data_IF_556151704445
#
_entry.id   IF_556151704445
#
_cell.length_a   1.000
_cell.length_b   1.000
_cell.length_c   1.000
_cell.angle_alpha   90.00
_cell.angle_beta   90.00
_cell.angle_gamma   90.00
#
_symmetry.space_group_name_H-M   'P 1'
#
loop_
_entity.id
_entity.type
_entity.pdbx_description
1 polymer ?
#
# COMPACT_ATOMS: atom_id res chain seq x y z
N UNK A 1 -17.02 -54.84 78.75
CA UNK A 1 -17.25 -54.07 77.95
C UNK A 1 -16.53 -53.98 77.03
N UNK A 2 -16.57 -54.33 76.15
CA UNK A 2 -15.75 -53.85 74.90
C UNK A 2 -14.28 -53.72 75.00
N UNK A 3 -12.82 -54.77 74.61
CA UNK A 3 -11.94 -54.54 73.73
C UNK A 3 -11.71 -55.48 73.14
N UNK A 4 -11.89 -54.99 71.46
CA UNK A 4 -11.34 -56.49 70.54
C UNK A 4 -9.88 -55.89 69.74
N UNK A 5 -9.79 -56.93 69.64
CA UNK A 5 -7.90 -57.00 68.96
C UNK A 5 -7.38 -56.44 67.91
N UNK A 6 -6.32 -56.36 67.91
CA UNK A 6 -5.29 -55.77 66.70
C UNK A 6 -5.56 -56.87 65.71
N UNK A 7 -5.22 -56.36 64.37
CA UNK A 7 -4.63 -57.25 63.14
C UNK A 7 -4.49 -56.12 62.18
N UNK A 8 -3.10 -55.93 61.45
CA UNK A 8 -2.69 -55.51 60.65
C UNK A 8 -3.16 -56.48 59.24
N UNK A 9 -3.88 -55.42 58.48
CA UNK A 9 -3.79 -55.80 56.82
C UNK A 9 -3.05 -54.74 55.80
N UNK A 10 -1.87 -55.27 55.95
CA UNK A 10 -0.88 -53.96 54.33
C UNK A 10 -1.17 -54.78 52.93
N UNK A 11 -2.26 -53.60 52.83
CA UNK A 11 -2.22 -53.19 51.07
C UNK A 11 -1.49 -52.43 50.69
N UNK A 12 -0.75 -52.69 49.90
CA UNK A 12 0.47 -52.04 48.45
C UNK A 12 -0.88 -51.91 47.58
N UNK A 13 -0.58 -50.77 47.35
CA UNK A 13 -1.14 -49.93 46.12
C UNK A 13 -0.45 -48.63 45.56
N UNK A 14 -0.20 -49.34 44.62
CA UNK A 14 1.28 -48.69 43.48
C UNK A 14 0.63 -47.46 43.26
N UNK A 15 1.68 -46.61 42.97
CA UNK A 15 1.77 -45.40 42.86
C UNK A 15 1.92 -45.45 41.18
N UNK A 16 0.62 -44.74 40.45
CA UNK A 16 1.10 -44.44 39.38
C UNK A 16 0.71 -42.85 39.05
N UNK A 17 2.15 -42.32 39.23
CA UNK A 17 2.24 -40.71 38.43
C UNK A 17 1.09 -40.31 37.56
N UNK A 18 0.30 -39.63 37.70
CA UNK A 18 -0.41 -39.01 36.45
C UNK A 18 -0.15 -37.54 36.90
N UNK A 19 0.53 -36.30 36.14
CA UNK A 19 0.65 -34.86 36.25
C UNK A 19 -0.96 -34.54 35.99
N UNK A 20 -1.61 -33.95 37.51
CA UNK A 20 -2.63 -33.25 36.99
C UNK A 20 -1.89 -31.39 36.60
N UNK A 21 -2.31 -31.81 35.49
CA UNK A 21 -2.35 -30.77 34.83
C UNK A 21 -3.24 -28.98 35.43
N UNK A 22 -2.59 -28.26 36.23
CA UNK A 22 -3.31 -26.95 36.43
C UNK A 22 -4.10 -26.73 35.34
N UNK A 23 -5.67 -26.30 36.22
CA UNK A 23 -6.50 -25.99 35.58
C UNK A 23 -6.61 -23.99 35.81
N UNK A 24 -6.27 -23.96 34.75
CA UNK A 24 -6.13 -22.48 34.67
C UNK A 24 -7.56 -21.74 34.35
N UNK A 25 -7.84 -21.45 35.63
CA UNK A 25 -9.35 -21.03 36.17
C UNK A 25 -9.33 -19.41 34.67
N UNK A 26 -10.07 -19.67 33.99
CA UNK A 26 -10.43 -18.33 32.89
C UNK A 26 -10.64 -17.19 34.09
N UNK A 27 -9.34 -16.33 34.09
CA UNK A 27 -10.00 -14.75 34.80
C UNK A 27 -10.42 -14.16 33.54
N UNK A 28 -12.47 -14.20 33.64
CA UNK A 28 -12.82 -13.04 32.64
C UNK A 28 -12.53 -12.19 32.98
N UNK A 29 -11.80 -11.35 31.55
CA UNK A 29 -11.40 -10.15 31.48
C UNK A 29 -12.79 -9.46 31.52
N UNK A 30 -12.74 -8.75 32.59
CA UNK A 30 -13.73 -7.44 32.88
C UNK A 30 -13.98 -6.62 32.05
N UNK A 31 -15.21 -6.29 31.01
CA UNK A 31 -15.64 -5.82 29.73
C UNK A 31 -15.00 -4.63 30.47
N UNK A 32 -13.97 -3.91 30.25
CA UNK A 32 -14.08 -2.42 30.24
C UNK A 32 -14.93 -1.63 29.82
N UNK A 33 -15.61 -0.89 30.65
CA UNK A 33 -17.34 -0.45 30.52
C UNK A 33 -16.68 0.61 28.72
N UNK A 34 -17.14 0.27 27.99
CA UNK A 34 -16.92 1.26 26.58
C UNK A 34 -17.57 2.16 26.94
N UNK A 35 -16.26 3.02 26.94
CA UNK A 35 -16.50 4.14 27.30
C UNK A 35 -17.55 4.91 25.93
N UNK A 36 -18.51 5.95 26.42
CA UNK A 36 -19.63 6.52 25.69
C UNK A 36 -19.07 6.95 24.52
N UNK A 37 -19.30 6.61 23.56
CA UNK A 37 -18.99 7.44 22.05
C UNK A 37 -19.19 8.78 21.85
N UNK A 38 -18.35 9.71 22.08
CA UNK A 38 -18.23 10.97 21.65
C UNK A 38 -17.89 11.27 19.63
N UNK A 39 -17.90 12.46 19.59
CA UNK A 39 -17.53 13.34 18.55
C UNK A 39 -17.51 12.26 17.35
N UNK A 40 -18.84 12.10 16.87
CA UNK A 40 -19.26 11.06 15.76
C UNK A 40 -18.97 11.87 13.94
N UNK A 41 -19.07 13.11 14.33
CA UNK A 41 -18.96 13.57 13.17
C UNK A 41 -17.21 14.13 12.57
N UNK A 42 -16.56 13.52 13.65
CA UNK A 42 -15.60 13.42 12.90
C UNK A 42 -14.80 11.76 12.84
N UNK A 43 -15.80 10.90 12.64
CA UNK A 43 -15.17 9.65 12.21
C UNK A 43 -15.03 9.55 10.87
N UNK A 44 -14.45 7.93 10.59
CA UNK A 44 -14.12 7.98 8.71
C UNK A 44 -12.87 8.45 8.68
N UNK A 45 -12.76 8.43 7.70
CA UNK A 45 -11.62 8.50 6.55
C UNK A 45 -10.84 9.94 6.33
N UNK A 46 -9.88 9.89 6.77
CA UNK A 46 -9.27 11.25 6.72
C UNK A 46 -8.07 10.77 5.52
N UNK A 47 -7.89 11.45 4.43
CA UNK A 47 -7.24 10.99 3.42
C UNK A 47 -6.15 12.16 3.06
N UNK A 48 -4.85 12.44 2.57
CA UNK A 48 -3.57 13.73 2.18
C UNK A 48 -2.43 13.07 1.94
N UNK A 49 -1.53 13.39 1.54
CA UNK A 49 -0.09 13.74 1.29
C UNK A 49 0.05 14.37 2.53
N UNK A 50 1.48 12.99 2.80
CA UNK A 50 2.32 13.49 3.44
C UNK A 50 3.70 13.66 3.33
N UNK A 51 3.97 14.73 3.84
CA UNK A 51 5.64 15.73 2.82
C UNK A 51 6.79 15.72 3.71
N UNK A 52 7.74 15.03 3.45
CA UNK A 52 9.12 14.85 3.96
C UNK A 52 9.18 16.46 4.80
N UNK A 53 10.03 16.89 5.73
CA UNK A 53 10.29 17.89 6.53
C UNK A 53 11.94 17.64 6.48
N UNK A 54 12.63 18.02 5.40
CA UNK A 54 14.35 18.14 5.49
C UNK A 54 14.71 19.03 6.48
N UNK A 55 15.45 18.16 7.27
CA UNK A 55 16.30 18.96 8.29
C UNK A 55 17.26 19.51 7.65
N UNK A 56 18.22 20.91 8.61
CA UNK A 56 18.91 22.08 8.09
C UNK A 56 19.79 21.16 8.79
N UNK A 57 21.10 20.74 7.52
CA UNK A 57 22.09 19.99 7.57
C UNK A 57 22.79 19.10 6.51
N UNK A 58 23.31 17.95 6.87
CA UNK A 58 24.04 17.11 5.90
C UNK A 58 22.59 16.43 5.40
N UNK A 59 22.46 16.44 4.22
CA UNK A 59 21.64 15.61 3.68
C UNK A 59 21.56 14.42 3.77
N UNK A 60 22.95 13.57 3.70
CA UNK A 60 23.23 12.32 2.96
C UNK A 60 23.34 11.08 3.51
N UNK A 61 22.90 11.50 4.86
CA UNK A 61 21.82 10.54 5.59
C UNK A 61 20.85 10.10 5.54
N UNK A 62 20.16 11.27 4.80
CA UNK A 62 18.72 10.72 4.18
C UNK A 62 18.54 10.54 2.54
N UNK A 63 19.87 10.18 1.98
CA UNK A 63 19.51 9.23 0.48
C UNK A 63 20.19 8.15 0.86
N UNK A 64 19.77 7.19 -0.33
CA UNK A 64 20.24 5.67 -0.69
C UNK A 64 20.98 5.85 -1.52
N UNK A 65 22.62 5.49 -1.44
CA UNK A 65 23.30 5.79 -2.79
C UNK A 65 23.55 4.18 -3.58
N UNK A 66 21.78 3.93 -3.93
CA UNK A 66 21.74 2.61 -4.87
C UNK A 66 21.81 3.13 -6.05
N UNK A 67 22.04 4.70 -6.85
CA UNK A 67 21.90 4.89 -7.80
C UNK A 67 20.16 4.82 -8.56
N UNK A 68 19.29 4.88 -8.04
CA UNK A 68 18.32 5.08 -8.01
C UNK A 68 17.88 6.47 -8.36
N UNK A 69 17.55 7.43 -9.11
CA UNK A 69 16.81 8.83 -8.99
C UNK A 69 15.70 9.23 -8.19
N UNK A 70 15.26 8.66 -7.68
CA UNK A 70 14.00 8.38 -6.65
C UNK A 70 14.31 8.65 -5.11
N UNK A 71 13.19 9.93 -4.73
CA UNK A 71 13.85 10.80 -3.25
C UNK A 71 13.38 9.07 -2.33
N UNK A 72 14.03 8.97 -1.78
CA UNK A 72 13.90 7.45 -0.64
C UNK A 72 12.85 7.68 0.05
N UNK A 73 12.39 9.08 0.48
CA UNK A 73 11.21 9.39 1.46
C UNK A 73 10.27 10.43 0.99
N UNK A 74 10.15 10.29 -0.33
CA UNK A 74 9.15 11.68 -0.80
C UNK A 74 8.04 11.67 -0.43
N UNK A 75 7.07 12.43 -0.90
CA UNK A 75 5.73 12.24 -0.70
C UNK A 75 5.00 11.29 -0.66
N UNK A 76 3.94 10.96 0.14
CA UNK A 76 3.61 9.55 0.15
C UNK A 76 2.03 10.15 0.81
N UNK A 77 0.91 9.01 0.36
CA UNK A 77 -0.18 8.98 0.78
C UNK A 77 -0.40 8.78 2.04
N UNK A 78 -1.36 9.07 2.80
CA UNK A 78 -1.59 8.56 4.46
C UNK A 78 -2.75 8.78 4.21
N UNK A 79 -3.75 7.61 4.79
CA UNK A 79 -5.05 7.23 5.77
C UNK A 79 -4.80 7.21 6.96
N UNK A 80 -5.49 8.30 7.71
CA UNK A 80 -6.12 7.94 8.74
C UNK A 80 -7.13 7.97 8.91
N UNK A 81 -8.17 6.35 9.31
CA UNK A 81 -9.30 5.97 9.80
C UNK A 81 -9.90 6.00 11.39
N UNK A 82 -10.56 7.34 11.93
CA UNK A 82 -11.35 7.56 12.85
C UNK A 82 -12.51 6.45 13.19
N UNK A 83 -12.14 5.50 13.34
CA UNK A 83 -13.05 4.55 14.03
C UNK A 83 -13.93 4.82 15.30
N UNK A 84 -13.69 4.87 16.25
CA UNK A 84 -13.94 6.34 17.39
C UNK A 84 -13.13 6.53 18.80
N UNK A 85 -14.15 7.36 18.95
CA UNK A 85 -13.93 8.64 19.82
C UNK A 85 -14.89 8.32 21.09
N UNK A 86 -14.17 8.50 22.52
CA UNK A 86 -14.38 7.84 23.56
C UNK A 86 -14.33 9.59 24.23
N UNK A 87 -14.50 9.49 25.58
CA UNK A 87 -14.06 11.38 26.57
C UNK A 87 -12.76 11.35 26.37
N UNK A 88 -12.13 10.82 26.19
CA UNK A 88 -10.55 11.20 26.34
C UNK A 88 -9.57 10.53 25.30
N UNK A 89 -10.46 9.12 24.58
CA UNK A 89 -9.75 8.26 23.82
C UNK A 89 -10.09 8.47 22.42
N UNK A 90 -8.75 8.32 21.55
CA UNK A 90 -9.02 7.59 19.89
C UNK A 90 -8.73 6.41 19.28
N UNK A 91 -9.48 5.61 18.77
CA UNK A 91 -8.97 4.58 18.13
C UNK A 91 -9.46 4.60 16.72
N UNK A 92 -8.10 4.23 15.99
CA UNK A 92 -8.64 3.88 14.56
C UNK A 92 -7.81 3.29 14.06
N UNK A 93 -7.45 3.29 12.65
CA UNK A 93 -5.91 2.75 11.76
C UNK A 93 -5.57 3.73 11.06
N UNK A 94 -4.32 3.88 11.01
CA UNK A 94 -3.51 4.60 10.08
C UNK A 94 -3.12 3.40 8.39
N UNK A 95 -3.14 3.82 7.49
CA UNK A 95 -2.33 3.26 5.88
C UNK A 95 -1.71 4.36 5.52
N UNK A 96 -0.57 4.12 5.47
CA UNK A 96 0.53 4.06 4.56
C UNK A 96 1.41 3.51 3.77
N UNK A 97 1.64 3.45 2.50
CA UNK A 97 2.60 2.98 1.99
C UNK A 97 1.49 1.15 1.64
N UNK A 98 0.62 1.28 1.87
CA UNK A 98 -0.32 0.12 1.93
C UNK A 98 0.14 -0.58 3.34
N UNK A 99 0.58 -0.09 4.22
CA UNK A 99 0.87 -1.03 5.44
C UNK A 99 -0.34 -0.05 6.75
N UNK A 100 -1.19 -1.24 7.02
CA UNK A 100 -2.15 -0.46 7.85
C UNK A 100 -1.96 -1.13 8.87
N UNK A 101 -1.86 0.20 9.98
CA UNK A 101 -1.34 -0.33 11.61
C UNK A 101 -2.62 0.78 12.97
N UNK A 102 -2.99 -0.43 13.80
CA UNK A 102 -3.72 0.11 14.89
C UNK A 102 -3.21 1.11 15.21
N UNK A 103 -4.17 2.70 15.39
CA UNK A 103 -4.16 3.68 15.92
C UNK A 103 -4.67 4.24 17.66
N UNK A 104 -4.25 4.31 18.49
CA UNK A 104 -4.44 4.28 19.84
C UNK A 104 -3.98 5.90 20.29
N UNK A 105 -4.87 6.44 21.01
CA UNK A 105 -4.73 8.38 20.88
C UNK A 105 -5.16 8.66 22.18
N UNK A 106 -4.69 10.49 22.24
CA UNK A 106 -5.62 10.77 23.05
C UNK A 106 -6.30 12.12 22.63
N UNK A 107 -7.67 12.24 22.59
CA UNK A 107 -8.42 13.30 21.92
C UNK A 107 -9.02 14.38 23.20
N UNK A 108 -8.27 15.67 22.49
CA UNK A 108 -8.97 16.81 23.47
C UNK A 108 -9.17 18.05 22.62
N UNK A 109 -10.63 18.15 22.53
CA UNK A 109 -11.38 19.33 22.21
C UNK A 109 -11.86 20.38 23.34
N UNK A 110 -11.72 21.79 23.02
CA UNK A 110 -11.96 22.85 23.77
C UNK A 110 -12.80 23.83 22.45
N UNK A 111 -12.74 24.90 23.00
CA UNK A 111 -14.17 26.04 22.76
C UNK A 111 -12.55 27.00 21.35
N UNK A 112 -11.14 26.58 21.14
CA UNK A 112 -10.41 26.87 20.75
C UNK A 112 -9.88 26.10 19.80
N UNK A 113 -9.79 24.83 20.43
CA UNK A 113 -9.10 24.26 19.84
C UNK A 113 -9.53 22.39 19.60
N UNK A 114 -9.52 21.46 18.78
CA UNK A 114 -9.38 20.29 18.61
C UNK A 114 -8.45 19.31 18.35
N UNK A 115 -7.53 18.72 18.90
CA UNK A 115 -6.49 18.07 18.99
C UNK A 115 -6.83 16.57 19.05
N UNK A 116 -5.53 15.93 18.47
CA UNK A 116 -5.56 14.71 18.54
C UNK A 116 -3.85 14.06 18.91
N UNK A 117 -3.44 13.19 19.37
CA UNK A 117 -2.10 12.28 19.14
C UNK A 117 -2.37 11.08 19.65
N UNK A 118 -2.37 10.47 18.25
CA UNK A 118 -2.81 9.29 18.05
C UNK A 118 -1.10 8.46 17.28
N UNK A 119 -1.42 7.64 18.05
CA UNK A 119 -0.04 6.24 18.34
C UNK A 119 0.27 5.42 17.38
N UNK A 120 0.90 4.84 16.56
CA UNK A 120 1.28 3.37 16.01
C UNK A 120 1.69 2.09 17.44
N UNK A 121 2.16 1.00 17.35
CA UNK A 121 2.28 0.28 18.10
C UNK A 121 3.46 0.59 18.26
N UNK A 122 4.46 0.96 17.39
CA UNK A 122 6.21 1.15 17.92
C UNK A 122 6.97 0.05 17.36
N UNK A 123 6.58 -1.43 17.21
CA UNK A 123 6.90 -2.89 16.71
C UNK A 123 7.78 -2.79 14.94
N UNK A 124 6.97 -1.59 14.32
CA UNK A 124 7.41 -1.61 13.04
C UNK A 124 8.71 -0.79 12.83
N UNK A 125 9.51 -0.32 12.10
CA UNK A 125 10.66 0.40 11.65
C UNK A 125 10.10 1.26 11.31
N UNK A 126 8.97 1.70 10.78
CA UNK A 126 8.55 2.78 9.84
C UNK A 126 6.95 3.16 11.08
N UNK A 127 6.93 2.76 12.01
CA UNK A 127 6.18 3.17 12.67
C UNK A 127 6.46 4.62 13.58
N UNK A 128 5.17 5.75 13.79
CA UNK A 128 5.85 6.69 14.40
C UNK A 128 3.94 7.59 15.11
N UNK A 129 4.00 8.69 15.07
CA UNK A 129 3.13 9.37 16.12
C UNK A 129 2.68 10.60 15.25
N UNK A 130 1.43 10.85 14.99
CA UNK A 130 0.28 11.89 14.66
C UNK A 130 -0.13 12.68 15.65
N UNK A 131 0.73 13.87 15.34
CA UNK A 131 0.10 15.19 16.49
C UNK A 131 -0.82 15.95 14.87
N UNK A 132 -2.34 15.73 15.88
CA UNK A 132 -3.18 16.37 14.67
C UNK A 132 -4.12 17.40 14.90
N UNK A 133 -4.61 18.74 14.46
CA UNK A 133 -5.07 19.21 14.76
C UNK A 133 -6.42 20.04 13.78
N UNK A 134 -7.68 19.60 14.13
CA UNK A 134 -8.70 19.80 13.42
C UNK A 134 -8.88 21.72 13.13
N UNK A 135 -8.30 22.08 11.94
CA UNK A 135 -8.04 23.44 11.16
C UNK A 135 -9.21 23.44 10.18
N UNK A 136 -10.23 24.00 10.38
CA UNK A 136 -11.47 24.01 9.37
C UNK A 136 -11.83 22.82 9.48
N UNK A 137 -12.05 22.11 8.03
CA UNK A 137 -12.53 20.95 7.72
C UNK A 137 -11.51 20.24 7.43
N UNK A 138 -10.16 20.28 7.81
CA UNK A 138 -9.24 19.35 7.61
C UNK A 138 -8.42 19.16 8.57
N UNK A 139 -7.75 17.77 8.86
CA UNK A 139 -6.83 17.58 10.33
C UNK A 139 -5.53 17.92 9.65
N UNK A 140 -5.12 18.61 10.34
CA UNK A 140 -3.58 19.50 9.64
C UNK A 140 -2.46 19.13 10.98
N UNK A 141 -1.39 18.89 10.79
CA UNK A 141 0.11 18.54 11.47
C UNK A 141 1.15 17.56 10.94
N UNK A 142 1.69 16.93 12.13
CA UNK A 142 3.04 16.12 11.52
C UNK A 142 2.69 14.64 11.88
N UNK A 143 3.97 14.44 11.23
CA UNK A 143 3.86 12.63 11.76
C UNK A 143 5.39 12.76 12.30
N UNK A 144 5.65 11.89 13.11
CA UNK A 144 7.02 12.20 13.94
C UNK A 144 7.26 10.44 14.11
N UNK A 145 8.07 10.13 13.33
CA UNK A 145 8.84 8.48 13.58
C UNK A 145 9.28 7.80 15.18
N UNK A 146 9.13 6.67 15.35
CA UNK A 146 10.03 6.70 16.59
C UNK A 146 11.01 6.36 16.45
N UNK A 147 11.91 5.62 15.25
CA UNK A 147 13.27 4.72 14.91
C UNK A 147 13.71 5.90 13.81
N UNK A 148 15.32 6.21 14.48
CA UNK A 148 16.17 6.78 13.53
C UNK A 148 16.07 5.89 12.26
N UNK A 149 16.25 5.74 10.97
CA UNK A 149 16.26 5.04 9.95
C UNK A 149 17.17 5.92 8.74
N UNK A 150 17.98 5.60 8.46
CA UNK A 150 18.64 6.23 6.85
C UNK A 150 17.87 5.89 6.05
N UNK A 151 17.60 7.20 5.48
CA UNK A 151 16.60 7.57 4.37
C UNK A 151 15.65 7.65 4.78
N UNK A 152 14.87 8.05 6.03
CA UNK A 152 13.64 8.37 6.27
C UNK A 152 13.69 9.65 6.69
N UNK A 153 12.92 10.56 6.74
CA UNK A 153 12.77 11.66 7.47
C UNK A 153 12.51 11.87 8.75
N UNK A 154 12.59 12.63 9.86
CA UNK A 154 12.15 12.30 11.45
C UNK A 154 10.90 12.76 11.19
N UNK A 155 10.48 13.84 10.53
CA UNK A 155 9.01 14.27 10.99
C UNK A 155 8.73 14.45 8.83
N UNK A 156 7.35 14.41 9.39
CA UNK A 156 6.75 14.91 7.89
C UNK A 156 5.37 15.65 8.29
N UNK A 157 5.28 16.50 7.40
CA UNK A 157 3.48 17.30 7.83
C UNK A 157 2.66 17.06 6.60
N UNK A 158 2.00 16.59 7.10
CA UNK A 158 0.18 16.50 6.63
C UNK A 158 -0.71 17.13 6.76
N UNK A 159 -1.70 17.54 5.80
CA UNK A 159 -2.75 18.01 5.65
C UNK A 159 -4.03 16.86 5.32
N UNK A 160 -4.83 16.15 6.07
CA UNK A 160 -5.97 15.67 6.05
C UNK A 160 -7.04 15.55 5.31
N UNK A 161 -8.04 15.34 4.79
CA UNK A 161 -8.89 15.43 4.42
C UNK A 161 -9.87 14.59 4.23
N UNK A 162 -11.60 15.13 4.89
CA UNK A 162 -12.66 13.74 5.16
C UNK A 162 -12.86 13.11 3.48
N UNK A 163 -12.52 12.14 3.36
CA UNK A 163 -13.53 11.41 2.38
C UNK A 163 -14.32 10.56 2.40
N UNK A 164 -15.01 10.19 1.31
CA UNK A 164 -15.89 9.39 1.61
C UNK A 164 -15.92 8.21 0.38
N UNK A 165 -15.39 7.11 1.02
CA UNK A 165 -15.78 5.54 0.70
C UNK A 165 -16.89 5.12 0.33
N UNK A 166 -17.04 4.56 -1.28
CA UNK A 166 -18.13 3.96 -1.85
C UNK A 166 -17.90 3.14 -2.61
N UNK A 167 -17.83 2.01 -2.56
CA UNK A 167 -17.96 1.05 -3.86
C UNK A 167 -18.66 1.46 -5.23
N UNK A 168 -18.05 1.03 -6.02
CA UNK A 168 -18.29 1.47 -7.62
C UNK A 168 -17.88 0.45 -8.18
N UNK A 169 -18.71 -0.69 -8.82
CA UNK A 169 -17.75 -1.40 -9.26
C UNK A 169 -17.80 -0.80 -11.05
N UNK A 170 -18.03 0.65 -11.63
CA UNK A 170 -17.74 1.03 -12.68
C UNK A 170 -16.70 2.03 -12.58
N UNK A 171 -16.01 1.89 -11.63
CA UNK A 171 -14.63 3.02 -11.47
C UNK A 171 -13.57 2.18 -11.79
N UNK A 172 -13.39 2.93 -13.19
CA UNK A 172 -12.20 2.92 -14.24
C UNK A 172 -10.85 3.41 -13.89
N UNK A 173 -9.61 3.05 -14.12
CA UNK A 173 -8.64 3.67 -14.25
C UNK A 173 -8.61 4.72 -15.79
N UNK A 174 -8.11 5.59 -15.90
CA UNK A 174 -8.00 6.42 -17.34
C UNK A 174 -7.27 6.21 -18.02
N UNK A 175 -8.07 6.32 -19.54
CA UNK A 175 -7.08 5.99 -20.68
C UNK A 175 -5.98 6.83 -20.49
N UNK A 176 -5.77 7.86 -20.40
CA UNK A 176 -4.80 8.92 -20.30
C UNK A 176 -3.43 8.69 -19.50
N UNK A 177 -3.73 7.82 -18.94
CA UNK A 177 -2.52 7.61 -17.77
C UNK A 177 -1.71 6.13 -18.35
N UNK A 178 -0.44 6.12 -18.83
CA UNK A 178 0.30 5.24 -18.65
C UNK A 178 0.91 4.72 -17.22
N UNK A 179 0.40 3.25 -17.49
CA UNK A 179 0.68 2.06 -16.74
C UNK A 179 1.98 1.68 -16.57
N UNK A 180 3.09 2.27 -16.30
CA UNK A 180 4.51 1.43 -16.41
C UNK A 180 4.71 1.00 -15.53
N UNK A 181 4.94 -0.25 -15.17
CA UNK A 181 6.06 -0.99 -14.19
C UNK A 181 7.43 -0.74 -13.87
N UNK A 182 7.51 0.78 -13.19
CA UNK A 182 9.35 1.16 -13.25
C UNK A 182 10.31 -0.07 -11.82
N UNK A 183 9.13 -0.91 -11.24
CA UNK A 183 10.28 -1.72 -10.30
C UNK A 183 10.14 -2.80 -11.48
N UNK A 184 9.77 -3.43 -11.93
CA UNK A 184 10.16 -5.14 -12.53
C UNK A 184 10.50 -4.16 -13.87
N UNK A 185 11.50 -4.11 -14.17
CA UNK A 185 12.56 -3.42 -15.66
C UNK A 185 13.24 -4.93 -15.47
N UNK A 186 13.43 -4.53 -16.79
CA UNK A 186 15.12 -5.88 -16.66
C UNK A 186 15.68 -4.97 -18.22
N UNK A 187 17.24 -5.23 -18.29
CA UNK A 187 17.90 -4.93 -19.71
C UNK A 187 17.60 -5.50 -21.10
N UNK A 188 17.64 -5.06 -22.02
CA UNK A 188 17.27 -5.66 -23.34
C UNK A 188 17.75 -4.46 -24.21
N UNK A 189 17.51 -5.11 -25.72
CA UNK A 189 18.30 -4.44 -26.56
C UNK A 189 17.23 -2.89 -27.17
N UNK A 190 17.66 -2.21 -27.29
CA UNK A 190 16.89 -1.12 -27.42
C UNK A 190 17.48 -0.52 -28.93
N UNK A 191 17.06 -0.66 -30.22
CA UNK A 191 16.92 0.05 -31.26
C UNK A 191 16.90 1.65 -31.27
N UNK A 192 17.57 2.52 -32.09
CA UNK A 192 17.82 3.86 -31.86
C UNK A 192 18.29 3.99 -33.32
N UNK A 193 18.37 5.60 -34.12
CA UNK A 193 18.61 5.61 -34.92
C UNK A 193 19.57 6.81 -34.56
N UNK A 194 20.71 6.54 -35.05
CA UNK A 194 21.85 7.28 -35.13
C UNK A 194 21.50 8.53 -36.26
N UNK A 195 21.66 9.81 -35.57
CA UNK A 195 21.92 10.79 -36.64
C UNK A 195 23.22 11.70 -36.82
N UNK A 196 23.56 11.17 -38.23
CA UNK A 196 25.08 11.58 -38.20
C UNK A 196 24.86 13.56 -38.93
N UNK A 197 25.30 14.47 -38.12
CA UNK A 197 25.40 15.83 -38.30
C UNK A 197 26.07 15.92 -40.44
N UNK A 198 25.12 16.44 -40.79
CA UNK A 198 25.66 16.54 -42.25
C UNK A 198 26.73 16.95 -42.46
N UNK A 199 28.01 16.36 -43.09
CA UNK A 199 29.13 17.10 -43.88
C UNK A 199 28.88 18.52 -44.32
N UNK A 200 30.00 19.73 -44.56
CA UNK A 200 29.37 20.69 -45.01
C UNK A 200 30.59 20.88 -46.15
N UNK A 201 30.21 21.32 -47.34
CA UNK A 201 31.64 21.63 -48.11
C UNK A 201 32.22 22.74 -47.81
N UNK A 202 33.09 23.17 -48.80
CA UNK A 202 33.82 23.83 -48.25
C UNK A 202 33.50 25.56 -48.30
N UNK A 203 32.22 25.51 -49.01
CA UNK A 203 31.29 26.64 -48.84
C UNK A 203 30.51 26.95 -47.74
N UNK A 204 30.49 25.97 -46.48
CA UNK A 204 29.54 26.19 -45.90
C UNK A 204 27.91 25.61 -45.83
N UNK A 205 28.09 24.98 -46.92
CA UNK A 205 26.55 24.23 -47.74
C UNK A 205 26.47 22.80 -47.33
N UNK A 206 25.79 22.04 -47.21
CA UNK A 206 24.96 20.76 -46.65
C UNK A 206 25.46 19.96 -47.95
N UNK A 207 26.48 19.01 -47.37
CA UNK A 207 26.82 18.28 -48.80
C UNK A 207 25.38 16.97 -49.01
N UNK A 208 24.82 17.35 -50.11
CA UNK A 208 23.91 16.13 -50.72
C UNK A 208 24.09 14.64 -50.30
N UNK A 209 25.29 14.63 -50.70
CA UNK A 209 26.05 12.81 -50.36
C UNK A 209 25.88 12.27 -48.81
N UNK A 210 25.97 13.39 -47.83
CA UNK A 210 26.06 13.19 -46.17
C UNK A 210 24.80 13.15 -45.75
N UNK A 211 23.59 12.75 -45.94
CA UNK A 211 22.72 12.44 -46.12
C UNK A 211 22.05 11.28 -46.12
N UNK A 212 22.52 10.39 -44.94
CA UNK A 212 22.47 8.79 -45.36
C UNK A 212 20.85 8.16 -44.83
N UNK A 213 19.80 8.48 -45.42
CA UNK A 213 18.30 8.14 -44.63
C UNK A 213 18.50 6.50 -44.78
N UNK A 214 19.14 5.56 -44.59
CA UNK A 214 18.69 4.21 -45.44
C UNK A 214 19.40 3.64 -43.91
N UNK A 215 20.04 3.58 -43.15
CA UNK A 215 20.78 2.99 -42.32
C UNK A 215 19.65 2.38 -41.31
N UNK A 216 20.32 0.90 -41.35
CA UNK A 216 19.67 0.04 -40.24
C UNK A 216 19.57 0.69 -38.68
N UNK A 217 18.74 0.39 -38.19
CA UNK A 217 18.59 1.07 -36.80
C UNK A 217 20.03 0.39 -35.94
N UNK A 218 20.79 1.25 -35.03
CA UNK A 218 21.49 0.88 -34.37
C UNK A 218 21.03 0.41 -32.90
N UNK A 219 21.87 -0.99 -32.27
CA UNK A 219 21.41 -1.57 -30.98
C UNK A 219 22.31 -1.00 -29.96
N UNK A 220 21.90 -0.90 -28.51
CA UNK A 220 22.67 -0.70 -27.53
C UNK A 220 21.65 -1.56 -26.28
N UNK A 221 22.25 -1.86 -25.43
CA UNK A 221 22.03 -2.79 -24.19
C UNK A 221 21.29 -1.51 -23.05
N UNK A 222 19.93 -1.28 -22.78
CA UNK A 222 19.44 -0.43 -21.84
C UNK A 222 17.81 -0.88 -21.10
N UNK A 223 17.67 -0.32 -20.08
CA UNK A 223 16.46 -0.70 -19.36
C UNK A 223 14.90 -0.49 -20.14
N UNK A 224 14.50 -1.35 -19.94
CA UNK A 224 13.12 -2.05 -20.79
C UNK A 224 12.04 -1.69 -19.44
N UNK A 225 10.66 -1.45 -19.55
CA UNK A 225 9.85 -1.87 -18.41
C UNK A 225 8.46 -1.98 -19.25
N UNK A 226 7.52 -3.21 -17.80
CA UNK A 226 6.67 -3.66 -18.27
C UNK A 226 5.61 -2.28 -18.61
N UNK A 227 4.71 -2.58 -19.80
CA UNK A 227 3.57 -1.64 -20.01
C UNK A 227 2.35 -2.36 -20.17
N UNK A 228 1.52 -1.72 -19.59
CA UNK A 228 0.13 -2.26 -19.94
C UNK A 228 -0.73 -1.48 -21.12
N UNK A 229 -1.21 -2.32 -22.04
CA UNK A 229 -2.18 -1.72 -22.72
C UNK A 229 -3.57 -1.29 -22.46
N UNK A 230 -4.25 -0.95 -23.14
CA UNK A 230 -5.44 -0.30 -23.21
C UNK A 230 -6.54 -1.12 -22.84
N UNK A 231 -6.44 -1.87 -23.24
CA UNK A 231 -7.36 -3.65 -22.20
C UNK A 231 -7.54 -3.43 -21.01
N UNK A 232 -6.97 -3.02 -20.00
CA UNK A 232 -6.98 -2.12 -18.90
C UNK A 232 -7.71 -1.32 -18.35
N UNK A 233 -7.84 -0.25 -19.46
CA UNK A 233 -9.22 0.55 -19.54
C UNK A 233 -10.67 0.45 -19.79
N UNK A 234 -10.86 -1.50 -20.48
CA UNK A 234 -12.15 -1.30 -21.37
C UNK A 234 -12.62 -2.46 -20.26
N UNK A 235 -11.74 -3.84 -19.78
CA UNK A 235 -12.47 -4.68 -19.25
C UNK A 235 -12.43 -4.92 -17.59
N UNK A 236 -14.17 -4.41 -17.66
CA UNK A 236 -14.36 -4.12 -15.96
C UNK A 236 -14.53 -6.01 -15.61
N UNK A 237 -14.19 -6.09 -14.51
CA UNK A 237 -13.95 -7.45 -13.98
C UNK A 237 -14.66 -7.39 -12.81
N UNK A 238 -15.55 -6.45 -12.28
CA UNK A 238 -16.41 -6.61 -11.31
C UNK A 238 -18.00 -6.45 -11.73
N UNK A 239 -17.70 -6.07 -13.34
CA UNK A 239 -19.51 -6.27 -13.85
C UNK A 239 -19.54 -7.55 -14.52
N UNK A 240 -18.66 -8.07 -15.43
CA UNK A 240 -18.69 -8.69 -16.51
C UNK A 240 -17.85 -10.25 -16.08
N UNK A 241 -18.21 -11.89 -16.28
CA UNK A 241 -17.70 -12.61 -16.03
C UNK A 241 -16.91 -12.72 -17.47
N UNK A 242 -15.51 -12.33 -17.18
CA UNK A 242 -14.24 -12.72 -18.25
C UNK A 242 -14.70 -14.06 -19.13
N UNK A 243 -14.14 -14.01 -19.83
CA UNK A 243 -13.52 -15.23 -21.12
C UNK A 243 -11.72 -15.55 -20.92
N UNK A 244 -11.88 -16.50 -21.33
CA UNK A 244 -10.04 -17.16 -21.76
C UNK A 244 -9.71 -16.00 -23.08
N UNK A 245 -11.28 -16.02 -23.99
CA UNK A 245 -11.15 -15.67 -24.97
C UNK A 245 -10.39 -13.74 -24.97
N UNK A 246 -11.33 -13.37 -24.22
CA UNK A 246 -10.57 -11.84 -23.76
C UNK A 246 -9.11 -11.91 -23.16
N UNK A 247 -8.76 -12.99 -22.57
CA UNK A 247 -7.82 -12.86 -21.49
C UNK A 247 -6.39 -13.02 -22.80
N UNK A 248 -6.41 -14.06 -23.34
CA UNK A 248 -5.06 -14.93 -24.00
C UNK A 248 -4.43 -14.47 -24.71
N UNK A 249 -4.46 -13.14 -25.57
CA UNK A 249 -3.63 -11.65 -25.52
C UNK A 249 -3.57 -10.53 -24.93
N UNK A 250 -3.96 -10.85 -23.43
CA UNK A 250 -3.57 -9.79 -22.87
C UNK A 250 -1.86 -10.26 -22.43
N UNK A 251 -1.53 -9.12 -21.78
CA UNK A 251 -0.23 -9.00 -21.34
C UNK A 251 -0.54 -9.54 -19.46
N UNK A 252 0.71 -10.10 -18.62
CA UNK A 252 0.49 -10.39 -17.84
C UNK A 252 0.53 -8.88 -16.77
N UNK A 253 0.83 -8.32 -17.42
CA UNK A 253 0.72 -6.75 -16.51
C UNK A 253 -0.92 -6.50 -16.50
N UNK A 254 -1.24 -6.40 -17.67
CA UNK A 254 -2.98 -5.88 -18.10
C UNK A 254 -3.48 -7.02 -17.12
N UNK A 255 -3.55 -8.48 -16.95
CA UNK A 255 -4.34 -8.86 -15.79
C UNK A 255 -3.78 -9.19 -14.65
N UNK A 256 -2.86 -8.39 -14.14
CA UNK A 256 -2.17 -7.81 -12.89
C UNK A 256 -3.03 -6.76 -12.14
N UNK A 257 -3.62 -5.98 -13.31
CA UNK A 257 -3.78 -4.60 -13.32
C UNK A 257 -5.59 -4.56 -13.19
N UNK A 258 -6.20 -5.55 -13.70
CA UNK A 258 -7.71 -5.82 -14.26
C UNK A 258 -8.20 -6.29 -12.89
N UNK A 259 -7.23 -7.10 -12.40
CA UNK A 259 -7.36 -8.30 -11.62
C UNK A 259 -7.16 -6.92 -10.03
N UNK A 260 -6.03 -6.31 -10.08
CA UNK A 260 -6.19 -5.54 -8.34
C UNK A 260 -6.85 -4.43 -8.65
N UNK A 261 -7.26 -4.05 -9.83
CA UNK A 261 -8.58 -2.89 -10.05
C UNK A 261 -9.67 -3.42 -9.02
N UNK A 262 -9.95 -4.85 -9.24
CA UNK A 262 -11.33 -4.88 -8.34
C UNK A 262 -11.15 -4.96 -7.02
N UNK A 263 -9.94 -5.45 -6.42
CA UNK A 263 -9.14 -5.23 -5.25
C UNK A 263 -9.31 -3.72 -4.50
N UNK A 264 -8.84 -2.62 -5.54
CA UNK A 264 -8.98 -1.62 -5.57
C UNK A 264 -10.34 -0.42 -5.36
N UNK A 265 -11.45 -1.00 -5.95
CA UNK A 265 -12.46 -0.56 -6.19
C UNK A 265 -13.24 -0.46 -4.23
N UNK A 266 -13.09 -2.00 -3.76
CA UNK A 266 -12.92 -2.55 -2.16
C UNK A 266 -12.33 -1.38 -1.29
N UNK A 267 -11.64 -0.74 -1.51
CA UNK A 267 -10.87 0.21 -0.48
C UNK A 267 -9.84 -0.72 -0.25
N UNK A 268 -8.89 -2.29 -1.13
CA UNK A 268 -7.61 -2.20 -0.66
C UNK A 268 -6.51 -1.82 -0.99
N UNK A 269 -5.73 -1.88 0.30
CA UNK A 269 -4.16 -0.82 0.53
C UNK A 269 -3.37 -1.82 0.08
N UNK A 270 -2.65 -1.41 -1.22
CA UNK A 270 -1.68 -1.68 -2.02
C UNK A 270 -0.17 -1.84 -1.01
N UNK A 271 0.86 -2.72 -0.82
CA UNK A 271 2.12 -2.45 -0.41
C UNK A 271 2.92 -2.53 -1.59
N UNK A 272 2.95 -2.95 -2.33
CA UNK A 272 3.63 -3.27 -3.79
C UNK A 272 3.25 -1.61 -4.46
N UNK A 273 4.96 -0.89 -4.73
CA UNK A 273 4.87 0.30 -5.36
C UNK A 273 4.35 0.33 -6.55
N UNK A 274 4.44 -0.25 -7.40
CA UNK A 274 4.12 -0.57 -8.85
C UNK A 274 2.37 -0.40 -9.02
N UNK A 275 1.66 -0.97 -7.75
CA UNK A 275 0.25 -1.05 -8.04
C UNK A 275 -0.42 0.20 -6.93
N UNK A 276 0.20 1.01 -6.32
CA UNK A 276 0.12 2.06 -5.87
C UNK A 276 0.07 3.27 -6.42
N UNK A 277 1.44 3.21 -7.48
CA UNK A 277 1.35 4.42 -8.86
C UNK A 277 0.47 4.33 -9.17
N UNK A 278 -0.22 2.72 -9.84
CA UNK A 278 -1.26 2.24 -10.58
C UNK A 278 -2.95 3.38 -10.34
N UNK A 279 -3.09 2.72 -8.81
CA UNK A 279 -4.52 3.68 -8.12
C UNK A 279 -4.10 4.65 -7.06
N UNK A 280 -2.97 5.22 -6.84
CA UNK A 280 -3.10 6.53 -5.94
C UNK A 280 -3.32 7.80 -7.29
N UNK A 281 -3.34 7.62 -8.19
CA UNK A 281 -3.30 8.65 -9.13
C UNK A 281 -4.86 8.89 -9.88
N UNK A 282 -5.83 7.61 -8.94
CA UNK A 282 -6.99 7.57 -9.72
C UNK A 282 -7.96 8.11 -8.68
N UNK A 283 -8.80 9.29 -9.22
CA UNK A 283 -9.46 10.11 -8.22
C UNK A 283 -10.69 9.23 -7.53
N UNK A 284 -11.04 8.35 -7.88
CA UNK A 284 -11.96 7.13 -6.82
C UNK A 284 -11.11 6.16 -6.11
N UNK A 285 -10.10 5.82 -5.61
CA UNK A 285 -9.16 5.07 -5.04
C UNK A 285 -9.28 5.71 -4.22
N UNK A 286 -9.78 4.69 -2.97
CA UNK A 286 -9.76 5.45 -0.91
C UNK A 286 -9.07 4.52 -0.59
N UNK A 287 -7.66 3.99 -0.30
CA UNK A 287 -7.44 2.98 0.69
C UNK A 287 -7.97 2.86 2.23
N UNK A 288 -8.71 1.85 2.70
CA UNK A 288 -9.51 1.64 3.94
C UNK A 288 -9.04 0.76 4.54
N UNK A 289 -8.35 -0.61 3.97
CA UNK A 289 -8.64 -2.39 4.28
C UNK A 289 -6.90 -2.64 4.00
N UNK A 290 -6.23 -3.60 4.48
CA UNK A 290 -5.92 -4.57 3.56
C UNK A 290 -6.41 -5.91 3.93
N UNK A 291 -7.55 -5.96 3.58
CA UNK A 291 -8.24 -7.09 3.90
C UNK A 291 -9.59 -6.90 3.12
N UNK A 292 -10.33 -7.06 1.83
CA UNK A 292 -11.72 -6.71 1.44
C UNK A 292 -12.13 -8.30 1.04
N UNK A 293 -11.77 -9.53 1.59
CA UNK A 293 -12.04 -10.60 0.75
C UNK A 293 -13.44 -11.70 0.92
N UNK A 294 -14.17 -10.53 2.37
CA UNK A 294 -15.73 -10.93 2.75
C UNK A 294 -16.18 -9.67 1.86
N UNK A 295 -15.91 -8.70 1.14
CA UNK A 295 -16.68 -7.61 0.34
C UNK A 295 -16.66 -8.53 -1.06
N UNK A 296 -15.89 -9.05 -1.43
CA UNK A 296 -15.85 -9.65 -2.93
C UNK A 296 -16.87 -10.16 -3.61
N UNK A 297 -17.51 -10.10 -4.28
CA UNK A 297 -18.71 -10.53 -5.38
C UNK A 297 -18.51 -11.71 -5.56
N UNK A 298 -19.64 -12.80 -6.07
CA UNK A 298 -19.13 -13.72 -6.93
C UNK A 298 -18.80 -13.56 -7.84
N UNK A 299 -19.01 -12.48 -8.71
CA UNK A 299 -18.68 -12.33 -10.05
C UNK A 299 -17.10 -11.98 -9.98
N UNK A 300 -16.40 -11.39 -9.12
CA UNK A 300 -15.34 -11.05 -8.68
C UNK A 300 -14.44 -12.19 -8.21
N UNK A 301 -14.84 -12.92 -7.74
CA UNK A 301 -14.47 -14.34 -6.92
C UNK A 301 -14.10 -15.16 -8.40
N UNK A 302 -15.15 -15.37 -9.24
CA UNK A 302 -14.65 -16.24 -10.45
C UNK A 302 -13.68 -15.38 -11.57
N UNK A 303 -13.82 -13.99 -11.62
CA UNK A 303 -12.59 -13.48 -12.32
C UNK A 303 -10.96 -13.88 -11.92
N UNK A 304 -11.19 -13.52 -10.32
CA UNK A 304 -9.75 -13.40 -9.83
C UNK A 304 -9.40 -14.52 -9.86
N UNK A 305 -9.98 -15.69 -9.66
CA UNK A 305 -9.59 -17.30 -10.25
C UNK A 305 -8.92 -17.35 -11.65
N UNK A 306 -9.85 -16.72 -12.77
CA UNK A 306 -9.58 -16.65 -14.33
C UNK A 306 -8.17 -15.91 -14.34
N UNK A 307 -8.09 -14.84 -14.22
CA UNK A 307 -6.89 -13.90 -14.51
C UNK A 307 -5.97 -14.86 -13.41
N UNK A 308 -5.64 -15.25 -12.75
CA UNK A 308 -4.26 -15.76 -11.88
C UNK A 308 -4.05 -16.43 -12.16
N UNK A 309 -5.14 -17.57 -12.87
CA UNK A 309 -4.44 -18.47 -13.75
C UNK A 309 -3.87 -18.39 -14.95
N UNK A 310 -4.59 -17.53 -15.54
CA UNK A 310 -3.92 -17.25 -17.21
C UNK A 310 -2.74 -16.28 -16.63
N UNK A 311 -2.36 -15.62 -15.49
CA UNK A 311 -1.04 -14.73 -15.72
C UNK A 311 0.13 -15.56 -15.84
N UNK A 312 -0.16 -17.07 -14.98
CA UNK A 312 0.61 -18.25 -15.37
C UNK A 312 1.53 -18.17 -16.56
N UNK A 313 0.58 -18.42 -17.37
CA UNK A 313 0.94 -18.46 -18.95
C UNK A 313 0.83 -17.03 -19.67
N UNK A 314 0.72 -15.87 -19.20
CA UNK A 314 0.88 -14.62 -19.95
C UNK A 314 2.29 -14.49 -20.08
N UNK A 315 2.97 -13.51 -21.20
CA UNK A 315 4.26 -12.87 -20.73
C UNK A 315 4.05 -11.08 -20.93
N UNK A 316 4.91 -10.59 -20.08
CA UNK A 316 4.84 -9.41 -20.50
C UNK A 316 5.10 -8.69 -21.80
N UNK A 317 5.09 -7.32 -22.23
CA UNK A 317 5.22 -6.42 -23.11
C UNK A 317 6.44 -6.11 -22.55
N UNK A 318 7.34 -5.43 -23.31
CA UNK A 318 8.38 -4.56 -22.67
C UNK A 318 9.00 -3.17 -23.60
N UNK A 319 8.99 -2.34 -23.06
CA UNK A 319 9.27 -0.92 -24.05
C UNK A 319 9.88 -0.15 -23.50
N UNK A 320 11.06 0.72 -24.02
CA UNK A 320 12.19 1.61 -23.70
C UNK A 320 11.15 3.08 -23.27
N UNK A 321 11.58 3.44 -22.33
CA UNK A 321 11.34 4.93 -21.90
C UNK A 321 12.39 5.88 -21.52
N UNK A 322 13.12 6.70 -22.48
CA UNK A 322 14.28 7.52 -22.55
C UNK A 322 13.52 8.90 -23.37
N UNK A 323 14.81 9.65 -22.80
CA UNK A 323 14.78 11.52 -23.66
C UNK A 323 15.77 11.27 -24.47
#
# INVERSE_FOLDING_TARGET
>A
MKKALLLTSLTILLISCKEEKEVIQNKTLAYAEVGKESHKELYGIWSGNMEPVWPEGDESEYYLTDGSDQMTDGTKMVTVKINRITNDSVFGVSISGGNQRPLVGVFRSNALATTMVLNEPGDDKYDGRFELELINDSLSGKWITYKKNRGLTPIKTLKLTQKKFKYDPNAMLRADTELIDWENHKEGEIAYEEYEDPELTENNEVNPDSITTDEEPKTYIGTIYRVASDQVFVLNASKNLLTEEQLKNLTKLDMEIIRNTIFARHGYSFKRTSLRYFFESAYWYVPISNNVDKDLTKVEKQNIALLTRMEKYATDNYEHFGR
#
